data_IF_883870465450
#
_entry.id   IF_883870465450
#
_cell.length_a   1.000
_cell.length_b   1.000
_cell.length_c   1.000
_cell.angle_alpha   90.00
_cell.angle_beta   90.00
_cell.angle_gamma   90.00
#
_symmetry.space_group_name_H-M   'P 1'
#
loop_
_entity.id
_entity.type
_entity.pdbx_description
1 polymer ?
#
# COMPACT_ATOMS: atom_id res chain seq x y z
N UNK A 1 -15.76 -1.28 -16.73
CA UNK A 1 -14.22 -1.69 -17.17
C UNK A 1 -13.70 -2.89 -16.58
N UNK A 2 -13.35 -3.92 -17.42
CA UNK A 2 -13.88 -5.39 -17.22
C UNK A 2 -12.03 -5.85 -16.26
N UNK A 3 -12.71 -6.58 -15.68
CA UNK A 3 -11.85 -7.31 -15.32
C UNK A 3 -10.83 -8.03 -16.02
N UNK A 4 -9.91 -7.07 -17.09
CA UNK A 4 -8.77 -7.91 -18.29
C UNK A 4 -7.34 -7.87 -16.83
N UNK A 5 -6.86 -8.72 -17.71
CA UNK A 5 -5.12 -9.18 -17.62
C UNK A 5 -5.29 -10.17 -16.48
N UNK A 6 -5.20 -11.80 -16.67
CA UNK A 6 -4.50 -12.92 -16.28
C UNK A 6 -2.95 -12.67 -15.94
N UNK A 7 -2.44 -11.45 -16.47
CA UNK A 7 -0.91 -10.90 -16.67
C UNK A 7 -0.46 -10.26 -15.61
N UNK A 8 -1.72 -9.84 -14.55
CA UNK A 8 -1.98 -9.30 -13.32
C UNK A 8 -1.28 -9.69 -12.24
N UNK A 9 -1.68 -11.58 -12.03
CA UNK A 9 -0.86 -12.37 -10.79
C UNK A 9 0.75 -12.24 -10.92
N UNK A 10 1.51 -11.75 -11.62
CA UNK A 10 3.17 -11.70 -12.23
C UNK A 10 3.06 -10.05 -11.01
N UNK A 11 2.44 -9.19 -11.51
CA UNK A 11 2.08 -7.98 -10.59
C UNK A 11 2.18 -8.23 -9.24
N UNK A 12 1.19 -9.17 -8.67
CA UNK A 12 0.88 -9.70 -7.25
C UNK A 12 1.95 -10.30 -6.40
N UNK A 13 2.73 -10.63 -7.45
CA UNK A 13 4.26 -11.81 -6.97
C UNK A 13 5.11 -10.76 -6.47
N UNK A 14 5.20 -10.00 -6.20
CA UNK A 14 5.93 -8.61 -6.12
C UNK A 14 5.54 -7.23 -4.84
N UNK A 15 5.83 -7.82 -3.69
CA UNK A 15 5.17 -7.23 -2.85
C UNK A 15 5.94 -5.79 -2.33
N UNK A 16 6.70 -5.60 -3.14
CA UNK A 16 7.75 -4.69 -3.18
C UNK A 16 6.89 -3.53 -4.47
N UNK A 17 6.26 -4.29 -4.87
CA UNK A 17 5.65 -2.63 -6.08
C UNK A 17 4.21 -2.51 -5.43
N UNK A 18 3.54 -3.67 -4.86
CA UNK A 18 2.59 -2.89 -4.16
C UNK A 18 2.79 -2.15 -2.98
N UNK A 19 3.45 -2.07 -2.47
CA UNK A 19 4.64 -1.32 -0.98
C UNK A 19 4.52 0.27 -2.00
N UNK A 20 5.00 0.25 -2.95
CA UNK A 20 5.52 1.72 -3.64
C UNK A 20 4.09 2.14 -4.04
N UNK A 21 3.56 1.57 -5.01
CA UNK A 21 1.85 1.79 -5.22
C UNK A 21 1.13 2.62 -3.96
N UNK A 22 1.23 1.91 -2.97
CA UNK A 22 0.43 2.06 -1.88
C UNK A 22 1.32 3.37 -0.95
N UNK A 23 2.36 3.42 -0.87
CA UNK A 23 3.24 4.75 -0.25
C UNK A 23 2.76 5.97 -0.90
N UNK A 24 2.31 5.86 -2.92
CA UNK A 24 2.53 6.82 -3.44
C UNK A 24 0.95 7.47 -3.13
N UNK A 25 0.36 6.00 -3.37
CA UNK A 25 -1.23 6.53 -3.06
C UNK A 25 -1.63 7.16 -1.46
N UNK A 26 -0.85 7.08 0.05
CA UNK A 26 -0.94 8.04 0.82
C UNK A 26 -0.24 8.98 0.78
N UNK A 27 1.13 8.97 0.51
CA UNK A 27 1.34 10.61 0.18
C UNK A 27 0.36 11.20 -1.05
N UNK A 28 -0.69 10.80 -2.06
CA UNK A 28 -0.94 11.99 -2.89
C UNK A 28 -2.20 12.17 -2.03
N UNK A 29 -2.87 11.08 -1.39
CA UNK A 29 -4.30 11.55 -0.61
C UNK A 29 -3.81 12.58 0.59
N UNK A 30 -2.65 12.46 1.41
CA UNK A 30 -2.40 13.48 2.12
C UNK A 30 -1.54 14.53 1.79
N UNK A 31 -1.50 14.93 0.89
CA UNK A 31 -0.71 15.80 -0.21
C UNK A 31 0.51 16.06 0.19
N UNK A 32 1.19 15.06 0.31
CA UNK A 32 3.08 15.13 1.03
C UNK A 32 4.03 15.72 -0.02
N UNK A 33 4.72 16.25 0.24
CA UNK A 33 5.87 16.06 -0.72
C UNK A 33 7.03 15.14 -0.33
N UNK A 34 8.15 14.87 -1.57
CA UNK A 34 8.64 13.70 -1.55
C UNK A 34 9.51 13.82 -0.06
N UNK A 35 9.98 15.25 0.04
CA UNK A 35 11.23 15.46 1.19
C UNK A 35 9.71 14.93 2.64
N UNK A 36 9.43 15.42 2.54
CA UNK A 36 7.88 14.93 3.97
C UNK A 36 7.90 13.70 4.45
N UNK A 37 7.65 13.13 3.42
CA UNK A 37 7.21 11.86 3.15
C UNK A 37 8.83 10.65 3.68
N UNK A 38 10.05 11.54 2.81
CA UNK A 38 10.81 10.45 3.39
C UNK A 38 11.74 10.98 4.58
N UNK A 39 11.12 11.86 4.98
CA UNK A 39 11.80 12.31 6.54
C UNK A 39 10.83 11.64 7.52
N UNK A 40 9.42 11.19 6.92
CA UNK A 40 8.42 10.80 7.82
C UNK A 40 8.87 9.18 8.39
N UNK A 41 9.00 9.59 10.02
CA UNK A 41 8.97 7.98 10.76
C UNK A 41 7.88 7.30 10.81
N UNK A 42 7.83 6.08 10.51
CA UNK A 42 7.16 4.72 10.66
C UNK A 42 5.83 5.47 11.63
N UNK A 43 5.98 5.69 12.57
CA UNK A 43 4.94 5.96 13.83
C UNK A 43 3.99 6.71 12.57
N UNK A 44 4.20 8.32 12.08
CA UNK A 44 3.62 9.00 11.77
C UNK A 44 2.73 8.10 10.57
N UNK A 45 3.84 7.47 9.49
CA UNK A 45 2.89 6.15 8.87
C UNK A 45 1.62 5.81 8.94
N UNK A 46 2.15 5.02 10.09
CA UNK A 46 0.92 4.00 11.19
C UNK A 46 0.07 5.19 11.19
N UNK A 47 -0.05 6.78 11.55
CA UNK A 47 -0.87 7.63 11.89
C UNK A 47 -2.05 8.17 11.05
N UNK A 48 -1.02 8.29 9.56
CA UNK A 48 -1.36 9.11 8.58
C UNK A 48 -2.40 7.80 7.67
N UNK A 49 -1.76 6.13 7.91
CA UNK A 49 -2.41 5.15 7.20
C UNK A 49 -4.39 5.55 8.58
N UNK A 50 -4.11 5.37 9.38
CA UNK A 50 -5.11 4.62 10.90
C UNK A 50 -5.58 3.45 10.74
N UNK A 51 -4.85 2.57 10.05
CA UNK A 51 -5.07 0.89 9.49
C UNK A 51 -3.82 0.27 10.06
N UNK A 52 -4.13 -0.49 11.12
CA UNK A 52 -2.56 -1.42 12.01
C UNK A 52 -1.92 -2.53 10.55
N UNK A 53 -2.66 -3.18 9.67
CA UNK A 53 -2.75 -4.03 9.16
C UNK A 53 -1.94 -2.90 7.71
N UNK A 54 -2.64 -2.30 7.15
CA UNK A 54 -1.62 -1.67 5.99
C UNK A 54 -0.37 -0.71 6.49
N UNK A 55 -0.41 -0.32 8.02
CA UNK A 55 0.65 -0.05 8.32
C UNK A 55 2.04 -0.78 8.53
N UNK A 56 1.52 -1.55 9.23
CA UNK A 56 2.66 -2.98 8.88
C UNK A 56 3.53 -3.35 7.55
N UNK A 57 2.22 -3.36 6.67
CA UNK A 57 2.73 -3.70 5.21
C UNK A 57 3.70 -2.72 4.74
N UNK A 58 3.13 -1.06 5.00
CA UNK A 58 4.26 -0.40 4.46
C UNK A 58 5.10 -0.17 5.59
N UNK A 59 5.55 -0.59 6.43
CA UNK A 59 7.03 -0.48 7.24
C UNK A 59 7.74 -1.57 6.64
N UNK A 60 7.01 -3.09 6.59
CA UNK A 60 7.65 -3.78 6.60
C UNK A 60 6.84 -5.06 5.78
N UNK A 61 7.51 -5.04 4.22
CA UNK A 61 6.74 -6.15 3.08
C UNK A 61 6.93 -7.59 3.66
N UNK A 62 7.52 -8.27 4.39
CA UNK A 62 8.39 -9.78 4.66
C UNK A 62 7.13 -10.49 4.20
N UNK A 63 7.23 -11.35 3.93
CA UNK A 63 7.03 -12.60 3.09
C UNK A 63 5.45 -13.25 3.11
N UNK A 64 4.62 -11.30 2.56
CA UNK A 64 3.35 -12.07 2.47
C UNK A 64 2.69 -12.96 1.45
N UNK A 65 1.75 -13.92 1.94
CA UNK A 65 1.46 -15.17 0.92
C UNK A 65 0.94 -14.29 -0.11
N UNK A 66 0.30 -15.05 -1.35
CA UNK A 66 -0.16 -14.18 -2.76
C UNK A 66 -1.70 -13.54 -1.83
N UNK A 67 -2.43 -14.45 -1.27
CA UNK A 67 -3.78 -14.44 -0.43
C UNK A 67 -3.47 -13.17 0.60
N UNK A 68 -3.05 -12.79 1.38
CA UNK A 68 -2.22 -11.96 2.28
C UNK A 68 -2.44 -10.75 1.94
N UNK A 69 -1.66 -10.62 0.27
CA UNK A 69 -1.08 -9.76 -0.30
C UNK A 69 -2.61 -8.86 -0.58
N UNK A 70 -3.04 -9.87 -1.52
CA UNK A 70 -4.36 -9.61 -2.11
C UNK A 70 -5.37 -8.70 -1.02
N UNK A 71 -5.36 -9.59 0.25
CA UNK A 71 -6.32 -9.09 1.18
C UNK A 71 -5.92 -7.49 1.62
N UNK A 72 -4.85 -7.21 1.40
CA UNK A 72 -3.75 -5.82 1.88
C UNK A 72 -4.36 -4.90 1.00
N UNK A 73 -4.15 -5.33 -0.49
CA UNK A 73 -4.39 -4.59 -1.79
C UNK A 73 -5.63 -4.15 -1.85
N UNK A 74 -7.06 -5.21 -1.46
CA UNK A 74 -8.55 -5.00 -1.11
C UNK A 74 -8.43 -3.98 -0.14
N UNK A 75 -7.73 -4.08 0.93
CA UNK A 75 -7.94 -3.18 2.05
C UNK A 75 -7.23 -1.31 1.43
N UNK A 76 -6.18 -1.39 0.40
CA UNK A 76 -5.77 0.10 0.11
C UNK A 76 -6.71 0.52 -1.01
N UNK A 77 -7.62 -0.32 -1.96
CA UNK A 77 -8.36 -0.13 -3.01
C UNK A 77 -9.40 1.01 -2.02
N UNK A 78 -9.98 -0.11 -1.00
CA UNK A 78 -11.08 0.43 -0.12
C UNK A 78 -10.86 2.24 0.82
N UNK A 79 -9.39 1.88 1.06
CA UNK A 79 -8.83 3.04 1.83
C UNK A 79 -8.82 4.76 0.68
N UNK A 80 -9.38 5.37 1.11
CA UNK A 80 -9.49 6.66 0.59
C UNK A 80 -10.68 6.33 -0.61
N UNK A 81 -11.77 5.60 -0.55
CA UNK A 81 -12.99 5.69 -1.28
C UNK A 81 -14.25 6.16 -0.38
N UNK A 82 -14.51 6.55 0.73
CA UNK A 82 -15.55 7.21 1.13
C UNK A 82 -15.33 8.81 0.49
#
# INVERSE_FOLDING_TARGET
>A
YGFGDANRYTYYAKSEKIRQVFLSKVRNQNGLTREEFHAMPAKDLVALINDPVLAKFAIEPSKYSLEQTVAVVKRIKAWGRT
#
